data_IF_699408447583
#
_entry.id   IF_699408447583
#
_cell.length_a   1.000
_cell.length_b   1.000
_cell.length_c   1.000
_cell.angle_alpha   90.00
_cell.angle_beta   90.00
_cell.angle_gamma   90.00
#
_symmetry.space_group_name_H-M   'P 1'
#
loop_
_entity.id
_entity.type
_entity.pdbx_description
1 polymer ?
#
# COMPACT_ATOMS: atom_id res chain seq x y z
N UNK A 1 -8.30 1.68 16.14
CA UNK A 1 -8.67 0.31 15.96
C UNK A 1 -9.17 -0.31 16.75
N UNK A 2 -9.51 0.59 17.85
CA UNK A 2 -11.29 0.16 19.13
C UNK A 2 -12.59 0.11 18.13
N UNK A 3 -12.74 0.05 16.88
CA UNK A 3 -13.88 0.74 16.32
C UNK A 3 -14.00 -0.98 15.44
N UNK A 4 -13.09 -1.82 14.54
CA UNK A 4 -12.94 -2.92 14.45
C UNK A 4 -13.48 -3.81 14.85
N UNK A 5 -13.86 -4.08 16.27
CA UNK A 5 -14.03 -5.31 16.87
C UNK A 5 -15.28 -5.02 17.55
N UNK A 6 -16.20 -3.95 17.83
CA UNK A 6 -17.24 -3.95 18.39
C UNK A 6 -18.03 -3.97 17.76
N UNK A 7 -18.16 -4.11 16.21
CA UNK A 7 -18.80 -4.76 14.91
C UNK A 7 -19.20 -6.55 14.98
N UNK A 8 -18.16 -6.99 15.28
CA UNK A 8 -17.93 -8.63 15.10
C UNK A 8 -18.80 -9.23 16.28
N UNK A 9 -18.68 -8.77 17.07
CA UNK A 9 -19.69 -9.31 18.62
C UNK A 9 -20.94 -8.94 18.18
N UNK A 10 -21.48 -8.31 17.78
CA UNK A 10 -22.54 -7.63 17.84
C UNK A 10 -23.73 -8.16 17.07
N UNK A 11 -23.59 -7.97 15.35
CA UNK A 11 -24.46 -8.66 14.63
C UNK A 11 -24.69 -9.75 14.90
N UNK A 12 -24.44 -10.61 15.28
CA UNK A 12 -24.77 -12.07 15.26
C UNK A 12 -26.37 -12.24 15.92
N UNK A 13 -27.47 -11.45 16.40
CA UNK A 13 -28.06 -11.56 16.70
C UNK A 13 -29.52 -10.61 16.44
N UNK A 14 -29.86 -10.58 15.20
CA UNK A 14 -31.39 -10.45 14.81
C UNK A 14 -32.15 -11.27 14.00
N UNK A 15 -33.65 -11.78 14.65
CA UNK A 15 -34.63 -12.12 14.10
C UNK A 15 -35.43 -11.59 13.23
N UNK A 16 -35.55 -11.56 12.31
CA UNK A 16 -36.59 -11.51 10.69
C UNK A 16 -37.44 -10.68 10.96
N UNK A 17 -38.00 -9.16 10.73
CA UNK A 17 -39.28 -9.14 10.24
C UNK A 17 -38.45 -8.21 9.16
N UNK A 18 -37.57 -8.28 8.33
CA UNK A 18 -37.22 -7.24 7.35
C UNK A 18 -37.25 -7.77 5.91
N UNK A 19 -37.47 -6.67 5.28
CA UNK A 19 -37.22 -7.16 3.41
C UNK A 19 -36.25 -7.81 2.72
N UNK A 20 -36.65 -9.01 2.35
CA UNK A 20 -36.02 -9.77 1.49
C UNK A 20 -34.71 -9.24 0.59
N UNK A 21 -34.78 -7.80 0.00
CA UNK A 21 -33.70 -7.05 -0.38
C UNK A 21 -32.73 -6.88 0.51
N UNK A 22 -33.31 -6.06 1.41
CA UNK A 22 -32.27 -5.12 2.96
C UNK A 22 -31.57 -6.74 3.72
N UNK A 23 -31.57 -7.92 3.24
CA UNK A 23 -31.09 -8.30 3.89
C UNK A 23 -29.95 -9.35 3.50
N UNK A 24 -30.29 -9.31 1.95
CA UNK A 24 -29.44 -9.42 1.08
C UNK A 24 -27.69 -8.71 1.22
N UNK A 25 -28.36 -7.30 1.16
CA UNK A 25 -26.99 -6.00 1.50
C UNK A 25 -26.59 -6.58 2.50
N UNK A 26 -27.23 -6.75 3.86
CA UNK A 26 -26.66 -7.17 5.04
C UNK A 26 -25.82 -8.21 5.12
N UNK A 27 -26.42 -9.42 4.76
CA UNK A 27 -25.44 -10.35 4.31
C UNK A 27 -24.32 -10.56 3.94
N UNK A 28 -24.15 -9.67 2.52
CA UNK A 28 -23.18 -9.55 2.11
C UNK A 28 -22.13 -8.79 2.88
N UNK A 29 -22.59 -7.44 3.13
CA UNK A 29 -21.80 -6.52 4.26
C UNK A 29 -21.02 -7.35 5.71
N UNK A 30 -22.13 -8.34 6.22
CA UNK A 30 -21.44 -9.33 7.05
C UNK A 30 -20.38 -10.37 6.85
N UNK A 31 -20.12 -10.29 5.43
CA UNK A 31 -19.00 -11.25 4.44
C UNK A 31 -18.12 -10.42 4.29
N UNK A 32 -18.44 -9.46 4.09
CA UNK A 32 -16.79 -8.03 3.61
C UNK A 32 -16.32 -7.57 5.03
N UNK A 33 -16.68 -7.48 6.13
CA UNK A 33 -15.92 -6.48 7.31
C UNK A 33 -15.36 -7.96 7.61
N UNK A 34 -15.48 -8.96 7.82
CA UNK A 34 -14.13 -9.98 8.13
C UNK A 34 -12.92 -10.04 7.25
N UNK A 35 -13.04 -9.82 5.80
CA UNK A 35 -12.40 -10.36 4.92
C UNK A 35 -11.26 -8.75 4.98
N UNK A 36 -12.07 -7.61 4.97
CA UNK A 36 -11.59 -6.45 5.29
C UNK A 36 -10.70 -5.52 6.52
N UNK A 37 -11.52 -6.45 7.64
CA UNK A 37 -10.54 -6.58 9.07
C UNK A 37 -9.28 -7.52 8.96
N UNK A 38 -9.32 -8.55 8.23
CA UNK A 38 -8.35 -9.44 8.02
C UNK A 38 -7.12 -8.82 7.12
N UNK A 39 -7.61 -8.29 6.07
CA UNK A 39 -6.50 -7.74 4.94
C UNK A 39 -5.85 -6.14 5.72
N UNK A 40 -6.89 -5.75 6.89
CA UNK A 40 -5.50 -4.63 7.01
C UNK A 40 -5.07 -5.02 8.26
N UNK A 41 -4.86 -6.37 8.55
CA UNK A 41 -4.29 -7.16 9.64
C UNK A 41 -2.70 -7.61 8.68
N UNK A 42 -3.47 -7.88 7.52
CA UNK A 42 -1.74 -7.98 6.40
C UNK A 42 -1.27 -6.85 6.08
N UNK A 43 -1.60 -5.94 5.80
CA UNK A 43 -1.59 -4.93 5.21
C UNK A 43 -0.58 -4.31 6.22
N UNK A 44 -0.91 -4.11 7.71
CA UNK A 44 0.33 -3.39 8.48
C UNK A 44 1.13 -4.50 8.71
N UNK A 45 0.82 -5.31 9.04
CA UNK A 45 2.15 -6.64 9.22
C UNK A 45 3.41 -6.24 8.26
N UNK A 46 2.92 -6.48 6.71
CA UNK A 46 3.33 -5.76 5.24
C UNK A 46 4.24 -4.67 5.41
N UNK A 47 3.74 -3.81 5.58
CA UNK A 47 4.30 -2.34 6.11
C UNK A 47 5.28 -2.33 6.89
N UNK A 48 5.42 -3.38 8.10
CA UNK A 48 5.92 -3.40 9.17
C UNK A 48 7.32 -4.35 8.90
N UNK A 49 7.05 -5.40 7.69
CA UNK A 49 8.22 -6.22 7.27
C UNK A 49 9.12 -5.37 6.34
N UNK A 50 8.14 -3.91 5.14
CA UNK A 50 9.28 -3.06 4.62
C UNK A 50 10.11 -2.27 5.50
N UNK A 51 10.13 -2.15 6.20
CA UNK A 51 10.88 -0.99 7.68
C UNK A 51 12.06 -1.29 7.50
N UNK A 52 12.52 -2.67 8.04
CA UNK A 52 13.91 -3.28 7.98
C UNK A 52 14.65 -3.72 6.66
N UNK A 53 13.52 -3.19 5.93
CA UNK A 53 14.21 -3.98 3.92
C UNK A 53 14.62 -2.17 3.69
N UNK A 54 14.11 -0.74 3.82
CA UNK A 54 14.31 -0.02 3.84
C UNK A 54 15.22 0.63 4.40
N UNK A 55 15.45 0.16 5.94
CA UNK A 55 16.80 0.69 6.94
C UNK A 55 18.22 0.03 6.24
N UNK A 56 17.82 -1.17 5.40
CA UNK A 56 18.98 -2.29 5.11
C UNK A 56 19.53 -1.32 3.23
N UNK A 57 18.80 -1.06 2.58
CA UNK A 57 18.86 0.41 1.38
C UNK A 57 19.49 1.06 1.68
N UNK A 58 19.26 1.80 3.05
CA UNK A 58 19.63 3.23 3.53
C UNK A 58 21.14 3.17 3.65
N UNK A 59 21.02 1.66 4.59
CA UNK A 59 22.38 1.53 5.15
C UNK A 59 23.59 1.35 3.89
N UNK A 60 23.16 0.15 2.92
CA UNK A 60 23.59 -0.02 1.94
C UNK A 60 24.05 1.16 0.76
N UNK A 61 23.31 2.29 1.24
CA UNK A 61 23.80 3.18 -0.05
C UNK A 61 24.69 4.23 0.58
N UNK A 62 24.55 4.23 2.09
CA UNK A 62 25.68 5.33 3.01
C UNK A 62 26.66 4.76 2.63
N UNK A 63 27.29 2.76 2.18
CA UNK A 63 28.71 2.07 2.51
C UNK A 63 28.82 2.43 0.66
N UNK A 64 27.80 2.29 -0.26
CA UNK A 64 28.32 2.95 -1.71
C UNK A 64 29.09 4.48 -1.60
N UNK A 65 28.33 5.06 -1.18
CA UNK A 65 28.83 6.78 -0.93
C UNK A 65 29.90 7.33 -0.19
N UNK A 66 30.30 5.89 0.93
CA UNK A 66 31.52 6.25 1.59
C UNK A 66 32.94 5.33 0.92
N UNK A 67 32.35 4.34 0.23
CA UNK A 67 33.40 3.74 -0.65
C UNK A 67 33.69 4.43 -1.94
N UNK A 68 32.49 5.21 -2.54
CA UNK A 68 33.03 6.09 -3.68
C UNK A 68 34.08 7.14 -3.16
N UNK A 69 34.15 8.03 -1.98
CA UNK A 69 34.63 8.74 -1.23
C UNK A 69 36.12 8.44 -0.78
N UNK A 70 35.60 7.33 -0.76
CA UNK A 70 37.38 6.49 -0.17
C UNK A 70 38.99 6.67 -1.15
N UNK A 71 39.84 7.38 -1.18
CA UNK A 71 40.88 6.83 -2.43
C UNK A 71 41.76 5.81 -1.55
N UNK A 72 41.03 4.61 -2.20
CA UNK A 72 41.59 3.33 -1.67
C UNK A 72 43.01 3.32 -1.56
N UNK A 73 43.88 4.25 -2.78
CA UNK A 73 45.20 4.03 -3.14
C UNK A 73 46.19 4.59 -1.80
N UNK A 74 45.36 5.48 -0.96
CA UNK A 74 45.72 6.35 0.27
C UNK A 74 46.05 5.71 1.16
N UNK A 75 45.07 4.08 1.19
CA UNK A 75 45.23 3.60 2.72
C UNK A 75 46.47 2.46 2.66
N UNK A 76 47.48 2.26 3.07
CA UNK A 76 48.87 1.71 2.77
C UNK A 76 48.24 0.21 2.89
N UNK A 77 47.13 -0.06 4.35
CA UNK A 77 46.91 -1.75 4.47
C UNK A 77 45.83 -2.27 3.20
N UNK A 78 45.05 -1.12 2.05
CA UNK A 78 44.16 -1.79 1.31
C UNK A 78 45.51 -1.78 -0.19
N UNK A 79 46.44 -1.65 0.07
CA UNK A 79 47.23 -1.46 -1.78
C UNK A 79 47.09 -2.76 -2.16
N UNK A 80 47.35 -4.03 -1.08
CA UNK A 80 47.41 -5.19 -1.70
C UNK A 80 46.23 -5.83 -2.01
N UNK A 81 45.17 -5.02 -2.52
CA UNK A 81 44.09 -5.60 -3.09
C UNK A 81 43.58 -4.43 -4.09
N UNK A 82 44.14 -4.21 -5.11
CA UNK A 82 43.79 -3.29 -6.31
C UNK A 82 42.70 -3.64 -6.66
N UNK A 83 41.88 -4.83 -6.30
CA UNK A 83 40.59 -4.86 -7.13
C UNK A 83 39.60 -4.79 -6.12
N UNK A 84 40.12 -4.11 -4.68
CA UNK A 84 39.28 -4.67 -3.43
C UNK A 84 37.74 -3.20 -3.79
N UNK A 85 37.82 -1.95 -4.43
CA UNK A 85 37.17 -1.03 -4.78
C UNK A 85 35.88 -1.45 -5.48
N UNK A 86 36.03 -2.68 -6.50
CA UNK A 86 35.31 -3.02 -7.73
C UNK A 86 34.54 -4.15 -6.93
N UNK A 87 35.56 -5.24 -6.35
CA UNK A 87 34.74 -5.98 -5.70
C UNK A 87 33.43 -5.96 -4.47
N UNK A 88 34.26 -4.53 -3.83
CA UNK A 88 33.27 -4.39 -2.87
C UNK A 88 31.67 -3.73 -3.74
N UNK A 89 31.90 -2.61 -5.04
CA UNK A 89 31.40 -2.49 -5.39
C UNK A 89 29.82 -3.54 -5.89
N UNK A 90 30.72 -4.58 -6.61
CA UNK A 90 30.05 -5.73 -7.16
C UNK A 90 29.05 -6.37 -5.86
N UNK A 91 30.13 -6.71 -5.23
CA UNK A 91 29.25 -7.29 -3.62
C UNK A 91 28.09 -6.31 -3.06
N UNK A 92 27.94 -4.98 -2.53
CA UNK A 92 27.49 -4.43 -2.10
C UNK A 92 25.97 -3.94 -3.28
N UNK A 93 26.31 -4.26 -4.66
CA UNK A 93 25.10 -4.22 -5.77
C UNK A 93 24.35 -4.94 -5.82
N UNK A 94 24.89 -6.19 -5.44
CA UNK A 94 24.29 -7.61 -5.25
C UNK A 94 23.29 -7.71 -4.33
N UNK A 95 23.78 -7.26 -3.07
CA UNK A 95 22.95 -7.28 -1.59
C UNK A 95 22.43 -6.07 -2.26
N UNK A 96 22.37 -5.25 -2.48
CA UNK A 96 20.94 -4.59 -2.58
C UNK A 96 20.39 -4.66 -3.67
N UNK A 97 20.14 -5.61 -4.64
CA UNK A 97 18.88 -6.80 -5.52
C UNK A 97 18.55 -7.05 -4.80
N UNK A 98 19.34 -8.07 -3.90
CA UNK A 98 18.45 -9.17 -2.76
C UNK A 98 17.77 -8.44 -1.96
N UNK A 99 17.53 -7.31 -1.70
CA UNK A 99 17.45 -6.58 -0.84
C UNK A 99 15.74 -6.01 -1.54
N UNK A 100 16.28 -5.32 -2.75
CA UNK A 100 15.19 -4.96 -3.83
C UNK A 100 14.02 -6.19 -4.04
N UNK A 101 14.68 -7.22 -4.31
CA UNK A 101 13.91 -8.40 -4.64
C UNK A 101 12.72 -8.30 -3.44
N UNK A 102 13.20 -8.73 -2.14
CA UNK A 102 12.37 -9.06 -1.18
C UNK A 102 11.47 -7.86 -1.07
N UNK A 103 11.25 -6.46 -1.60
CA UNK A 103 10.18 -5.23 -0.93
C UNK A 103 9.79 -5.38 -2.27
N UNK A 104 10.36 -6.14 -3.47
CA UNK A 104 9.22 -5.92 -4.50
C UNK A 104 7.49 -7.18 -3.96
N UNK A 105 8.68 -8.13 -3.44
CA UNK A 105 7.58 -9.10 -3.15
C UNK A 105 6.62 -8.57 -2.15
N UNK A 106 7.17 -7.58 -1.11
CA UNK A 106 6.14 -6.72 0.18
C UNK A 106 4.87 -5.96 -0.82
N UNK A 107 5.46 -5.34 -1.71
CA UNK A 107 4.63 -4.16 -2.23
C UNK A 107 3.59 -4.81 -3.12
N UNK A 108 4.27 -6.13 -3.90
CA UNK A 108 3.11 -7.16 -4.67
C UNK A 108 2.35 -7.76 -3.86
N UNK A 109 2.32 -8.12 -2.07
CA UNK A 109 1.29 -8.07 -0.71
C UNK A 109 0.47 -7.33 -1.00
N UNK A 110 0.97 -6.00 -0.81
CA UNK A 110 0.17 -4.54 -0.39
C UNK A 110 -0.82 -4.24 -1.69
N UNK A 111 -0.34 -4.42 -2.81
CA UNK A 111 -1.19 -4.69 -4.17
C UNK A 111 -1.91 -5.44 -4.43
N UNK A 112 -1.91 -6.70 -3.64
CA UNK A 112 -2.46 -7.97 -3.83
C UNK A 112 -4.42 -7.40 -2.46
N UNK A 113 -3.63 -6.78 -1.20
CA UNK A 113 -4.79 -6.21 -0.46
C UNK A 113 -5.40 -5.55 -0.80
N UNK A 114 -4.82 -4.29 -1.50
CA UNK A 114 -5.83 -3.45 -1.94
C UNK A 114 -6.92 -4.06 -2.97
N UNK A 115 -6.14 -4.91 -4.10
CA UNK A 115 -7.06 -5.65 -4.97
C UNK A 115 -8.42 -6.44 -4.50
N UNK A 116 -7.95 -6.81 -3.39
CA UNK A 116 -8.76 -7.88 -2.69
C UNK A 116 -9.76 -7.00 -2.00
N UNK A 117 -9.63 -5.92 -1.17
CA UNK A 117 -10.53 -4.70 -0.46
C UNK A 117 -11.13 -4.27 -1.58
N UNK A 118 -11.08 -3.43 -2.64
CA UNK A 118 -11.94 -2.96 -3.60
C UNK A 118 -12.81 -4.19 -4.46
N UNK A 119 -12.24 -5.46 -4.83
CA UNK A 119 -13.04 -6.30 -5.23
C UNK A 119 -14.15 -6.69 -4.31
N UNK A 120 -14.09 -6.30 -3.02
CA UNK A 120 -14.97 -7.24 -2.17
C UNK A 120 -16.04 -5.90 -2.07
N UNK A 121 -15.50 -4.89 -1.71
CA UNK A 121 -16.09 -3.81 -1.76
C UNK A 121 -17.38 -3.22 -2.73
N UNK A 122 -16.30 -3.31 -3.93
CA UNK A 122 -17.71 -3.46 -5.42
C UNK A 122 -18.47 -4.52 -5.00
N UNK A 123 -18.38 -5.40 -4.88
CA UNK A 123 -19.55 -6.34 -4.95
C UNK A 123 -20.63 -6.36 -4.08
N UNK A 124 -20.29 -5.68 -2.67
CA UNK A 124 -21.39 -5.16 -1.72
C UNK A 124 -22.07 -4.14 -2.13
N UNK A 125 -21.16 -2.77 -3.36
CA UNK A 125 -22.00 -1.64 -3.90
C UNK A 125 -22.57 -2.13 -5.03
N UNK A 126 -22.50 -3.39 -5.53
CA UNK A 126 -22.66 -3.65 -6.69
C UNK A 126 -24.58 -4.48 -6.47
N UNK A 127 -24.66 -5.20 -5.21
CA UNK A 127 -25.62 -6.03 -4.82
C UNK A 127 -26.79 -4.59 -4.39
N UNK A 128 -26.38 -3.74 -3.33
CA UNK A 128 -26.69 -2.51 -2.92
C UNK A 128 -27.65 -2.14 -3.95
N UNK A 129 -26.99 -1.81 -5.02
CA UNK A 129 -26.91 -0.60 -6.28
C UNK A 129 -28.21 -1.44 -7.04
N UNK A 130 -28.38 -2.77 -7.38
CA UNK A 130 -29.01 -3.87 -7.87
C UNK A 130 -30.52 -3.54 -7.30
N UNK A 131 -30.71 -3.48 -5.81
CA UNK A 131 -31.47 -3.66 -5.10
C UNK A 131 -32.21 -2.40 -4.29
N UNK A 132 -31.57 -0.67 -4.79
CA UNK A 132 -31.27 0.32 -4.29
C UNK A 132 -33.10 0.77 -4.44
N UNK A 133 -33.90 0.86 -5.66
CA UNK A 133 -35.14 0.81 -5.85
C UNK A 133 -36.08 0.19 -4.89
N UNK A 134 -36.06 -0.83 -4.24
CA UNK A 134 -36.74 -1.73 -3.39
C UNK A 134 -36.63 -2.01 -2.26
N UNK A 135 -35.23 -1.37 -1.78
CA UNK A 135 -34.47 -0.85 0.05
C UNK A 135 -35.64 0.32 -0.03
N UNK A 136 -35.36 1.30 -0.88
CA UNK A 136 -35.67 2.35 -0.32
C UNK A 136 -34.68 3.50 0.16
N UNK A 137 -34.75 4.36 0.25
CA UNK A 137 -33.99 5.76 0.98
C UNK A 137 -33.90 5.43 2.95
N UNK A 138 -35.20 5.50 2.89
CA UNK A 138 -35.52 4.97 4.26
C UNK A 138 -34.90 4.04 4.90
N UNK A 139 -35.54 3.37 4.41
CA UNK A 139 -34.86 1.63 5.38
C UNK A 139 -33.49 1.53 5.18
N UNK A 140 -32.50 1.94 4.15
CA UNK A 140 -31.39 2.59 3.96
C UNK A 140 -30.35 3.00 4.81
N UNK A 141 -31.30 4.13 5.44
CA UNK A 141 -30.75 4.85 6.66
C UNK A 141 -31.33 4.63 7.93
N UNK A 142 -32.01 4.18 8.30
CA UNK A 142 -32.60 3.07 9.49
C UNK A 142 -31.56 2.51 10.19
N UNK A 143 -30.47 3.21 11.38
CA UNK A 143 -29.87 2.76 12.05
C UNK A 143 -31.07 1.98 13.51
N UNK A 144 -30.36 0.98 13.86
CA UNK A 144 -30.73 0.32 15.28
C UNK A 144 -29.92 0.96 16.66
N UNK A 145 -30.61 1.08 17.74
CA UNK A 145 -29.65 0.80 18.79
C UNK A 145 -28.53 0.07 18.71
N UNK A 146 -28.57 -0.93 17.98
CA UNK A 146 -27.05 -2.10 17.73
C UNK A 146 -26.42 -2.13 17.04
N UNK A 147 -26.51 -1.46 15.99
CA UNK A 147 -26.21 -1.27 14.56
C UNK A 147 -26.56 -0.18 13.82
N UNK A 148 -25.26 0.26 13.25
CA UNK A 148 -25.45 1.31 12.14
C UNK A 148 -26.26 1.12 11.08
N UNK A 149 -26.72 2.49 9.90
CA UNK A 149 -27.36 1.95 9.36
C UNK A 149 -26.87 1.31 7.92
N UNK A 150 -27.06 1.02 7.00
CA UNK A 150 -26.78 0.12 5.71
C UNK A 150 -26.34 1.47 5.06
N UNK A 151 -26.57 2.20 4.81
CA UNK A 151 -25.72 3.87 4.32
C UNK A 151 -24.24 3.90 4.89
N UNK A 152 -24.47 4.11 6.26
CA UNK A 152 -23.46 4.14 7.06
C UNK A 152 -22.49 2.89 6.66
N UNK A 153 -22.78 2.05 7.13
CA UNK A 153 -21.89 0.58 6.44
C UNK A 153 -21.11 0.84 5.10
N UNK A 154 -21.67 1.18 4.50
CA UNK A 154 -21.24 1.23 2.92
C UNK A 154 -20.60 2.45 2.54
N UNK A 155 -20.76 3.26 3.08
CA UNK A 155 -20.25 4.96 3.16
C UNK A 155 -18.78 4.22 3.97
N UNK A 156 -18.54 3.47 5.12
CA UNK A 156 -17.32 2.94 5.82
C UNK A 156 -16.37 2.71 4.67
N UNK A 157 -16.99 1.19 3.93
CA UNK A 157 -16.64 0.70 3.20
C UNK A 157 -15.80 1.19 2.00
N UNK A 158 -16.19 2.21 1.53
CA UNK A 158 -15.87 3.07 0.67
C UNK A 158 -14.85 3.79 0.91
N UNK A 159 -15.04 4.63 2.02
CA UNK A 159 -13.61 5.34 2.92
C UNK A 159 -12.89 4.56 3.34
N UNK A 160 -12.77 2.94 3.16
CA UNK A 160 -11.54 2.40 2.98
C UNK A 160 -10.86 1.68 2.09
N UNK A 161 -11.69 1.80 0.64
CA UNK A 161 -11.43 1.51 -0.24
C UNK A 161 -10.46 2.61 -1.17
N UNK A 162 -11.25 4.01 -0.47
CA UNK A 162 -10.07 4.93 -0.63
C UNK A 162 -8.91 5.33 -0.21
N UNK A 163 -9.24 4.96 1.22
CA UNK A 163 -7.61 4.65 1.61
C UNK A 163 -6.81 3.70 1.45
N UNK A 164 -7.00 2.72 0.87
CA UNK A 164 -6.37 1.64 -0.22
C UNK A 164 -5.40 2.18 -1.44
N UNK A 165 -6.79 2.74 -2.03
CA UNK A 165 -6.14 3.44 -3.42
C UNK A 165 -4.90 4.39 -3.38
N UNK A 166 -5.37 5.51 -1.98
CA UNK A 166 -4.43 6.35 -1.57
C UNK A 166 -3.15 5.92 -1.24
N UNK A 167 -3.21 5.01 -0.46
CA UNK A 167 -2.35 4.51 0.24
C UNK A 167 -0.86 4.04 -0.54
N UNK A 168 -1.62 3.41 -1.44
CA UNK A 168 -0.76 2.07 -2.25
C UNK A 168 0.30 3.15 -2.94
N UNK A 169 -0.50 3.68 -3.70
CA UNK A 169 0.71 4.78 -4.78
C UNK A 169 1.86 5.18 -3.86
N UNK A 170 1.34 5.77 -2.74
CA UNK A 170 2.04 6.96 -2.05
C UNK A 170 3.65 5.94 -1.10
N UNK A 171 2.73 5.06 -0.99
CA UNK A 171 4.17 3.76 -0.57
C UNK A 171 5.48 3.63 -2.01
N UNK A 172 4.54 3.44 -2.69
CA UNK A 172 5.52 2.83 -3.98
C UNK A 172 5.95 4.04 -4.47
N UNK A 173 5.91 5.42 -4.11
CA UNK A 173 6.45 6.53 -5.03
C UNK A 173 7.24 7.02 -3.67
N UNK A 174 7.40 6.90 -2.68
CA UNK A 174 8.10 7.09 -1.65
C UNK A 174 9.41 6.08 -1.26
N UNK A 175 9.32 4.86 -2.08
CA UNK A 175 9.87 3.70 -2.44
C UNK A 175 10.66 3.59 -3.06
N UNK A 176 10.35 4.49 -4.65
CA UNK A 176 10.93 4.85 -6.18
C UNK A 176 11.79 5.97 -5.56
N UNK A 177 11.43 7.08 -5.08
CA UNK A 177 12.31 8.48 -4.93
C UNK A 177 13.76 7.91 -3.78
N UNK A 178 13.38 7.00 -3.09
CA UNK A 178 14.36 6.29 -2.24
C UNK A 178 15.45 5.19 -3.01
N UNK A 179 15.15 4.58 -4.06
CA UNK A 179 15.66 3.59 -4.65
C UNK A 179 16.63 3.97 -6.08
N UNK A 180 16.76 4.84 -6.21
CA UNK A 180 17.83 5.27 -7.44
C UNK A 180 18.93 5.79 -7.65
N UNK A 181 19.69 5.52 -6.60
CA UNK A 181 21.52 6.53 -7.15
C UNK A 181 21.71 5.84 -8.60
N UNK A 182 22.44 7.12 -9.14
CA UNK A 182 22.73 7.43 -10.72
C UNK A 182 23.14 6.09 -11.83
N UNK A 183 24.13 5.35 -10.55
CA UNK A 183 24.40 3.93 -10.98
C UNK A 183 23.58 2.56 -11.00
N UNK A 184 22.26 2.72 -10.93
CA UNK A 184 21.44 1.50 -11.00
C UNK A 184 20.18 1.72 -11.69
N UNK A 185 20.44 3.02 -12.02
CA UNK A 185 19.19 3.34 -13.27
C UNK A 185 19.78 3.11 -15.01
N UNK A 186 20.74 1.96 -15.20
CA UNK A 186 21.30 1.88 -16.13
C UNK A 186 20.38 0.41 -16.62
N UNK A 187 19.45 -0.41 -15.51
CA UNK A 187 18.86 -2.02 -16.07
C UNK A 187 17.57 -2.37 -16.10
N UNK A 188 16.70 -1.23 -15.63
CA UNK A 188 15.63 -1.11 -15.44
C UNK A 188 14.33 0.11 -15.20
N UNK A 189 14.10 0.77 -15.84
CA UNK A 189 13.65 2.23 -15.04
C UNK A 189 12.03 1.17 -15.17
N UNK A 190 11.75 0.65 -14.27
CA UNK A 190 9.79 0.26 -14.46
C UNK A 190 9.21 1.53 -13.84
N UNK A 191 8.64 2.69 -14.59
CA UNK A 191 7.86 3.23 -14.61
C UNK A 191 6.73 2.82 -14.93
N UNK A 192 5.99 2.47 -13.59
CA UNK A 192 4.68 1.99 -13.47
C UNK A 192 3.78 3.13 -13.36
N UNK A 193 3.52 3.35 -14.53
CA UNK A 193 2.24 4.17 -15.04
C UNK A 193 1.24 3.50 -14.25
N UNK A 194 0.22 4.15 -12.96
CA UNK A 194 -0.69 3.52 -12.53
C UNK A 194 -1.58 4.14 -13.60
N UNK A 195 -2.49 3.51 -13.98
CA UNK A 195 -3.80 3.90 -15.21
C UNK A 195 -5.02 3.66 -14.34
N UNK A 196 -4.80 5.21 -13.79
CA UNK A 196 -6.08 5.54 -13.68
C UNK A 196 -7.41 5.90 -14.89
N UNK A 197 -8.44 4.62 -14.94
CA UNK A 197 -9.37 4.86 -15.78
C UNK A 197 -10.47 5.61 -15.14
N UNK A 198 -9.83 7.15 -14.63
CA UNK A 198 -11.34 8.42 -15.15
C UNK A 198 -10.62 9.26 -15.44
N UNK A 199 -11.19 9.87 -16.28
CA UNK A 199 -10.77 10.97 -17.12
C UNK A 199 -11.22 12.31 -16.01
N UNK A 200 -9.76 12.76 -15.38
CA UNK A 200 -9.80 13.91 -14.62
C UNK A 200 -8.33 14.68 -15.98
N UNK A 201 -8.57 15.49 -16.24
CA UNK A 201 -7.67 16.43 -16.80
C UNK A 201 -6.75 17.07 -15.43
N UNK A 202 -6.02 16.68 -15.54
CA UNK A 202 -4.92 17.37 -14.84
C UNK A 202 -3.82 16.83 -14.65
N UNK A 203 -2.67 17.11 -15.57
CA UNK A 203 -1.20 17.18 -16.00
C UNK A 203 -0.52 17.23 -14.56
N UNK A 204 -0.66 16.83 -13.91
CA UNK A 204 0.43 17.22 -12.58
C UNK A 204 0.78 16.08 -11.49
N UNK A 205 1.49 14.90 -11.75
CA UNK A 205 1.41 13.62 -11.04
C UNK A 205 3.48 14.28 -10.52
N UNK A 206 3.69 15.25 -10.93
CA UNK A 206 4.94 15.33 -10.83
C UNK A 206 5.07 16.40 -10.14
N UNK A 207 4.51 17.26 -8.90
CA UNK A 207 4.65 18.58 -8.79
C UNK A 207 4.77 18.49 -7.27
N UNK A 208 5.47 19.28 -6.17
CA UNK A 208 5.26 19.48 -5.06
C UNK A 208 5.12 18.59 -3.86
N UNK A 209 6.13 18.11 -3.42
CA UNK A 209 6.67 18.28 -1.82
C UNK A 209 7.88 17.38 -2.20
N UNK A 210 8.77 17.77 -1.30
CA UNK A 210 10.09 17.96 -0.65
C UNK A 210 11.46 17.69 -1.97
N UNK A 211 11.24 18.75 -2.74
CA UNK A 211 12.63 19.11 -3.25
C UNK A 211 13.30 20.65 -2.86
N UNK A 212 13.54 20.60 -1.73
CA UNK A 212 14.31 21.75 -1.01
C UNK A 212 15.53 20.48 -0.23
N UNK A 213 16.62 20.54 -0.94
CA UNK A 213 17.56 19.92 -0.06
C UNK A 213 18.20 18.68 -1.15
N UNK A 214 18.02 18.69 -2.42
CA UNK A 214 18.54 17.41 -3.09
C UNK A 214 20.12 18.74 -3.33
N UNK A 215 21.37 18.55 -2.62
CA UNK A 215 22.37 19.83 -3.15
C UNK A 215 23.32 19.20 -3.70
N UNK A 216 22.94 18.35 -4.91
CA UNK A 216 23.83 17.44 -5.80
C UNK A 216 23.30 17.49 -7.20
N UNK A 217 22.61 18.76 -7.66
CA UNK A 217 22.35 18.79 -8.86
C UNK A 217 23.15 20.51 -9.09
N UNK A 218 24.40 20.37 -9.57
CA UNK A 218 24.87 21.62 -10.28
C UNK A 218 26.18 20.81 -10.05
#
# INVERSE_FOLDING_TARGET
MLLFSFWFLFFSQQKMTQDQPLLAVQEALRKCFPVVEEQQGLWQSTLRDCQPLLASLSNLAEQLQAAENLRFEDVPSLRAFPDLKERLRRKQLAAGDTVMDKLGERLAALLKVRDTVSSHVERVLQIYVQRADAIGIDAALQASVVSPSVADMLEWLQDIERHYRHSYPLHMFQMSCCMFPSSWKSKEAVCLCVDEGDAVEDRHCCSLVFLKKCQYCT
#
